data_IF_048085564465
#
_entry.id   IF_048085564465
#
_cell.length_a   1.000
_cell.length_b   1.000
_cell.length_c   1.000
_cell.angle_alpha   90.00
_cell.angle_beta   90.00
_cell.angle_gamma   90.00
#
_symmetry.space_group_name_H-M   'P 1'
#
loop_
_entity.id
_entity.type
_entity.pdbx_description
1 polymer ?
#
# COMPACT_ATOMS: atom_id res chain seq x y z
N UNK A 1 -21.90 -10.48 5.57
CA UNK A 1 -21.16 -9.07 6.67
C UNK A 1 -19.52 -9.87 6.42
N UNK A 2 -18.89 -8.82 5.44
CA UNK A 2 -17.21 -9.30 5.44
C UNK A 2 -16.97 -8.97 6.66
N UNK A 3 -16.08 -9.54 7.47
CA UNK A 3 -14.87 -9.38 8.91
C UNK A 3 -13.77 -8.75 8.02
N UNK A 4 -13.55 -7.63 8.35
CA UNK A 4 -12.76 -6.67 7.97
C UNK A 4 -10.80 -7.17 8.11
N UNK A 5 -11.02 -8.32 8.97
CA UNK A 5 -9.87 -8.90 8.55
C UNK A 5 -8.62 -9.48 7.94
N UNK A 6 -9.65 -9.99 6.62
CA UNK A 6 -8.55 -10.71 5.87
C UNK A 6 -8.81 -9.70 4.43
N UNK A 7 -9.47 -8.72 4.24
CA UNK A 7 -9.38 -7.86 2.87
C UNK A 7 -7.88 -7.31 2.79
N UNK A 8 -7.31 -7.77 1.48
CA UNK A 8 -6.10 -7.25 0.67
C UNK A 8 -6.50 -6.53 -0.72
N UNK A 9 -6.85 -4.84 -0.11
CA UNK A 9 -7.37 -3.75 -1.19
C UNK A 9 -6.79 -3.29 -2.34
N UNK A 10 -6.47 -3.60 -3.48
CA UNK A 10 -5.45 -3.34 -4.68
C UNK A 10 -5.72 -2.86 -5.52
N UNK A 11 -4.99 -1.71 -5.88
CA UNK A 11 -5.25 -0.52 -6.34
C UNK A 11 -4.35 -0.48 -7.53
N UNK A 12 -5.10 -0.87 -8.86
CA UNK A 12 -4.37 -1.15 -10.09
C UNK A 12 -4.01 0.04 -11.05
N UNK A 13 -4.73 1.22 -10.62
CA UNK A 13 -4.25 2.13 -11.42
C UNK A 13 -3.16 2.72 -11.17
N UNK A 14 -2.33 3.96 -11.76
CA UNK A 14 -0.75 4.43 -11.88
C UNK A 14 -1.06 5.21 -10.63
N UNK A 15 0.48 5.60 -10.43
CA UNK A 15 1.00 6.52 -8.92
C UNK A 15 0.11 7.89 -8.93
N UNK A 16 0.27 8.29 -10.28
CA UNK A 16 0.19 9.65 -9.79
C UNK A 16 -1.96 9.54 -9.88
N UNK A 17 -2.49 8.62 -10.29
CA UNK A 17 -3.74 8.31 -9.67
C UNK A 17 -4.01 8.11 -8.54
N UNK A 18 -3.19 7.39 -7.65
CA UNK A 18 -2.90 7.05 -6.49
C UNK A 18 -3.39 8.07 -5.48
N UNK A 19 -2.01 8.79 -5.94
CA UNK A 19 -1.73 9.97 -5.25
C UNK A 19 -2.67 11.09 -4.82
N UNK A 20 -3.11 11.75 -6.27
CA UNK A 20 -4.16 12.62 -6.23
C UNK A 20 -5.38 11.44 -5.65
N UNK A 21 -5.48 10.41 -5.05
CA UNK A 21 -6.46 9.89 -3.86
C UNK A 21 -6.87 8.96 -3.77
N UNK A 22 -6.86 7.99 -2.92
CA UNK A 22 -6.70 6.20 -3.00
C UNK A 22 -7.66 6.03 -1.99
N UNK A 23 -8.45 4.60 -1.76
CA UNK A 23 -8.68 4.08 -0.79
C UNK A 23 -7.94 4.06 0.26
N UNK A 24 -7.94 4.23 1.34
CA UNK A 24 -6.98 3.62 2.66
C UNK A 24 -6.98 2.82 3.06
N UNK A 25 -5.36 2.20 3.31
CA UNK A 25 -4.87 0.79 3.21
C UNK A 25 -5.08 0.62 1.42
N UNK A 26 -5.26 0.40 0.57
CA UNK A 26 -5.33 0.01 -0.58
C UNK A 26 -3.47 -0.37 -0.90
N UNK A 27 -3.19 -1.01 -1.56
CA UNK A 27 -1.80 -1.33 -2.21
C UNK A 27 -1.84 -1.61 -3.42
N UNK A 28 -0.66 -0.67 -3.92
CA UNK A 28 -0.77 0.12 -5.56
C UNK A 28 0.14 -1.12 -6.03
N UNK A 29 -0.15 -1.73 -7.52
CA UNK A 29 0.24 -2.35 -8.26
C UNK A 29 -0.18 -2.47 -9.79
N UNK A 30 0.02 -1.52 -10.49
CA UNK A 30 -0.07 -0.98 -11.73
C UNK A 30 -0.28 -2.31 -12.33
N UNK A 31 -1.59 -2.03 -13.27
CA UNK A 31 -2.08 -3.50 -13.95
C UNK A 31 -1.17 -3.92 -15.13
N UNK A 32 -0.01 -2.65 -15.18
CA UNK A 32 1.14 -3.34 -16.16
C UNK A 32 2.42 -4.19 -15.25
N UNK A 33 2.28 -4.00 -14.32
CA UNK A 33 3.41 -4.35 -13.18
C UNK A 33 3.21 -5.73 -12.57
N UNK A 34 1.75 -5.65 -12.35
CA UNK A 34 0.79 -6.84 -11.77
C UNK A 34 1.28 -8.46 -12.11
N UNK A 35 1.68 -8.73 -13.14
CA UNK A 35 2.18 -9.76 -13.76
C UNK A 35 3.43 -10.52 -12.88
N UNK A 36 4.39 -8.86 -13.00
CA UNK A 36 6.16 -9.52 -12.76
C UNK A 36 5.88 -9.53 -11.25
N UNK A 37 4.61 -8.56 -10.42
CA UNK A 37 4.37 -8.35 -8.80
C UNK A 37 3.95 -9.24 -7.83
N UNK A 38 3.68 -10.89 -8.85
CA UNK A 38 2.19 -11.47 -8.14
C UNK A 38 2.93 -11.70 -6.90
N UNK A 39 3.96 -12.17 -6.12
CA UNK A 39 4.40 -12.37 -5.05
C UNK A 39 4.24 -11.53 -3.95
N UNK A 40 4.17 -9.72 -4.39
CA UNK A 40 3.45 -8.93 -3.54
C UNK A 40 1.88 -9.28 -3.36
N UNK A 41 1.56 -10.43 -3.85
CA UNK A 41 -0.19 -10.12 -3.55
C UNK A 41 -0.44 -11.70 -2.34
N UNK A 42 -1.63 -11.41 -1.76
CA UNK A 42 -1.71 -12.58 -0.50
C UNK A 42 -2.71 -13.68 -0.97
N UNK A 43 -1.84 -14.79 -1.26
CA UNK A 43 -2.46 -15.73 -2.07
C UNK A 43 -3.67 -16.61 -0.82
N UNK A 44 -3.87 -15.94 0.26
CA UNK A 44 -4.56 -16.65 1.56
C UNK A 44 -5.29 -15.87 2.39
N UNK A 45 -5.63 -14.40 1.22
CA UNK A 45 -6.70 -13.61 1.58
C UNK A 45 -7.86 -13.14 0.59
N UNK A 46 -8.78 -12.49 1.03
CA UNK A 46 -9.76 -12.38 -0.14
C UNK A 46 -9.00 -10.90 -0.52
N UNK A 47 -8.94 -10.95 -2.62
CA UNK A 47 -8.44 -9.53 -2.85
C UNK A 47 -9.78 -9.01 -4.01
N UNK A 48 -9.71 -7.64 -3.49
CA UNK A 48 -10.76 -6.49 -3.72
C UNK A 48 -10.07 -5.76 -4.68
N UNK A 49 -10.11 -6.11 -5.87
CA UNK A 49 -9.12 -5.25 -7.25
C UNK A 49 -10.13 -4.05 -7.77
N UNK A 50 -9.51 -2.83 -7.55
CA UNK A 50 -10.26 -1.69 -8.22
C UNK A 50 -9.03 -0.58 -8.96
N UNK A 51 -10.02 -0.15 -9.62
CA UNK A 51 -9.05 1.08 -10.75
C UNK A 51 -10.21 2.13 -10.71
N UNK A 52 -10.27 3.03 -11.83
CA UNK A 52 -11.15 4.01 -11.81
C UNK A 52 -11.84 4.07 -12.07
N UNK A 53 -12.45 3.29 -12.74
CA UNK A 53 -13.78 2.69 -13.38
C UNK A 53 -14.28 1.04 -13.65
N UNK A 54 -13.45 0.51 -13.29
CA UNK A 54 -13.34 -1.00 -13.31
C UNK A 54 -12.91 -1.63 -14.32
N UNK A 55 -12.27 -0.98 -15.39
CA UNK A 55 -11.82 -1.73 -17.00
C UNK A 55 -10.86 -2.32 -16.63
N UNK A 56 -9.54 -1.81 -15.94
CA UNK A 56 -8.04 -2.09 -15.57
C UNK A 56 -8.18 -3.37 -14.83
N UNK A 57 -9.17 -3.14 -14.03
CA UNK A 57 -9.24 -3.65 -12.53
C UNK A 57 -10.14 -5.41 -13.25
N UNK A 58 -10.79 -5.03 -14.04
CA UNK A 58 -11.09 -6.85 -14.34
C UNK A 58 -10.07 -7.47 -15.33
N UNK A 59 -9.11 -6.77 -16.07
CA UNK A 59 -8.08 -6.97 -16.65
C UNK A 59 -7.22 -7.89 -15.69
N UNK A 60 -6.88 -6.73 -14.17
CA UNK A 60 -6.20 -7.30 -13.17
C UNK A 60 -6.57 -8.19 -12.81
N UNK A 61 -7.86 -8.39 -12.35
CA UNK A 61 -8.87 -9.75 -11.67
C UNK A 61 -8.24 -10.94 -12.42
N UNK A 62 -8.54 -11.03 -13.57
CA UNK A 62 -8.29 -12.47 -15.22
C UNK A 62 -6.76 -12.78 -14.38
N UNK A 63 -5.75 -11.53 -14.45
CA UNK A 63 -4.51 -11.80 -14.33
C UNK A 63 -4.25 -12.63 -13.05
N UNK A 64 -4.70 -12.06 -11.73
CA UNK A 64 -4.52 -12.93 -10.25
C UNK A 64 -5.26 -14.51 -10.39
N UNK A 65 -6.52 -14.57 -11.15
CA UNK A 65 -6.98 -15.81 -11.87
C UNK A 65 -6.21 -16.87 -12.25
N UNK A 66 -6.39 -16.03 -13.28
CA UNK A 66 -4.80 -17.02 -14.08
C UNK A 66 -4.03 -17.49 -13.29
N UNK A 67 -3.05 -16.98 -12.41
CA UNK A 67 -1.95 -17.29 -11.38
C UNK A 67 -2.67 -18.10 -10.60
N UNK A 68 -3.88 -18.26 -10.21
CA UNK A 68 -4.20 -19.20 -9.23
C UNK A 68 -5.06 -18.61 -7.83
N UNK A 69 -4.84 -17.75 -8.08
CA UNK A 69 -6.21 -16.71 -6.83
C UNK A 69 -7.58 -17.38 -6.65
N UNK A 70 -8.04 -17.42 -6.21
CA UNK A 70 -9.57 -18.06 -5.39
C UNK A 70 -10.41 -17.44 -5.77
N UNK A 71 -9.92 -16.44 -4.19
CA UNK A 71 -10.89 -15.34 -4.20
C UNK A 71 -10.44 -13.79 -4.49
N UNK A 72 -11.19 -13.89 -5.80
CA UNK A 72 -10.59 -11.72 -6.21
C UNK A 72 -11.96 -11.41 -6.45
N UNK A 73 -12.12 -10.44 -6.14
CA UNK A 73 -13.49 -9.27 -6.13
C UNK A 73 -13.18 -8.36 -6.93
N UNK A 74 -13.97 -8.17 -8.39
CA UNK A 74 -13.58 -6.97 -8.99
C UNK A 74 -14.83 -6.00 -8.45
N UNK A 75 -14.05 -4.61 -7.87
CA UNK A 75 -15.05 -3.37 -7.66
C UNK A 75 -15.33 -2.43 -8.77
N UNK A 76 -17.22 -3.16 -8.80
CA UNK A 76 -17.48 -2.23 -9.92
C UNK A 76 -17.64 -0.68 -9.48
N UNK A 77 -17.75 -0.11 -11.07
CA UNK A 77 -17.44 1.33 -10.73
C UNK A 77 -16.06 1.89 -10.60
N UNK A 78 -15.30 0.84 -9.71
CA UNK A 78 -14.05 1.33 -9.52
C UNK A 78 -13.68 2.77 -8.13
N UNK A 79 -12.82 3.38 -7.78
CA UNK A 79 -12.23 4.58 -6.88
C UNK A 79 -14.18 5.61 -7.40
N UNK A 80 -14.16 5.59 -8.71
CA UNK A 80 -15.34 6.77 -9.00
C UNK A 80 -16.38 6.61 -8.60
N UNK A 81 -17.09 5.59 -8.29
CA UNK A 81 -18.61 5.03 -7.93
C UNK A 81 -18.38 5.12 -6.09
N UNK A 82 -17.19 4.56 -5.65
CA UNK A 82 -16.70 4.58 -4.34
C UNK A 82 -17.10 6.39 -4.20
N UNK A 83 -15.92 7.53 -4.36
CA UNK A 83 -16.34 8.96 -4.21
C UNK A 83 -17.87 9.30 -4.63
N UNK A 84 -18.76 9.16 -5.60
CA UNK A 84 -19.68 9.11 -5.80
C UNK A 84 -21.05 8.81 -4.84
N UNK A 85 -20.65 7.69 -3.77
CA UNK A 85 -21.05 7.17 -2.80
C UNK A 85 -20.93 7.76 -1.57
N UNK A 86 -19.81 8.60 -1.61
CA UNK A 86 -19.52 9.39 -0.37
C UNK A 86 -18.59 8.87 0.43
N UNK A 87 -17.99 7.94 0.25
CA UNK A 87 -16.84 7.15 0.74
C UNK A 87 -15.39 8.29 0.65
N UNK A 88 -14.92 8.01 2.13
CA UNK A 88 -13.67 8.30 2.12
C UNK A 88 -12.85 8.24 1.48
N UNK A 89 -11.71 8.97 1.06
CA UNK A 89 -10.20 8.58 0.31
C UNK A 89 -9.27 9.45 0.73
N UNK A 90 -8.10 9.02 0.96
CA UNK A 90 -6.85 9.92 1.60
C UNK A 90 -6.23 10.02 0.20
N UNK A 91 -5.27 11.13 0.31
CA UNK A 91 -3.98 11.40 -0.77
C UNK A 91 -2.93 11.17 0.40
N UNK A 92 -1.77 10.89 -0.75
CA UNK A 92 -0.45 10.95 -0.04
C UNK A 92 0.04 11.81 -0.52
N UNK A 93 -0.14 12.82 1.07
CA UNK A 93 0.12 14.23 1.08
C UNK A 93 1.70 13.79 1.88
N UNK A 94 2.69 13.85 1.01
CA UNK A 94 4.54 14.07 1.55
C UNK A 94 4.46 15.42 2.54
N UNK A 95 3.65 16.05 2.50
CA UNK A 95 3.68 17.14 2.98
C UNK A 95 2.78 17.73 4.12
N UNK A 96 2.85 18.08 4.59
CA UNK A 96 1.83 19.10 5.55
C UNK A 96 1.28 20.25 5.08
N UNK A 97 0.55 20.90 5.57
CA UNK A 97 0.29 22.33 5.42
C UNK A 97 0.85 23.03 5.15
N UNK A 98 1.80 23.08 5.93
CA UNK A 98 2.93 24.41 5.92
C UNK A 98 4.15 23.93 4.70
N UNK A 99 3.76 22.96 3.87
CA UNK A 99 4.77 22.61 2.79
C UNK A 99 6.46 21.58 3.83
N UNK A 100 5.85 20.91 5.29
CA UNK A 100 6.68 19.99 5.32
C UNK A 100 6.43 18.59 5.06
N UNK A 101 8.22 18.50 4.80
CA UNK A 101 7.79 16.85 4.45
C UNK A 101 7.25 15.77 5.35
N UNK A 102 6.47 14.97 5.41
CA UNK A 102 5.44 14.25 6.17
C UNK A 102 5.86 12.69 6.06
N UNK A 103 6.71 11.86 7.10
CA UNK A 103 6.74 10.60 6.53
C UNK A 103 6.21 9.79 7.86
N UNK A 104 5.56 9.05 7.27
CA UNK A 104 4.80 7.78 8.15
C UNK A 104 5.66 7.39 8.79
N UNK A 105 5.88 7.31 10.40
CA UNK A 105 7.01 6.39 10.86
C UNK A 105 6.96 4.79 10.57
N UNK A 106 5.69 4.82 10.30
CA UNK A 106 5.35 3.11 10.13
C UNK A 106 6.28 2.61 8.92
N UNK A 107 6.15 2.94 7.82
CA UNK A 107 6.70 3.45 6.70
C UNK A 107 8.30 3.40 6.59
N UNK A 108 8.79 4.18 7.70
CA UNK A 108 10.08 4.36 8.08
C UNK A 108 10.51 2.70 8.67
N UNK A 109 9.79 2.70 9.96
CA UNK A 109 10.19 1.32 10.32
C UNK A 109 10.51 0.33 9.59
N UNK A 110 9.46 -0.10 8.90
CA UNK A 110 9.47 -1.17 7.94
C UNK A 110 10.72 -1.53 6.66
N UNK A 111 10.89 -0.32 6.34
CA UNK A 111 12.27 0.00 5.10
C UNK A 111 13.50 -0.11 6.11
N UNK A 112 13.85 0.68 7.18
CA UNK A 112 14.69 0.28 8.47
C UNK A 112 15.11 -1.45 8.74
N UNK A 113 13.96 -1.91 9.24
CA UNK A 113 14.25 -3.24 9.73
C UNK A 113 14.35 -3.91 8.37
N UNK A 114 13.89 -3.87 7.32
CA UNK A 114 14.61 -4.61 6.20
C UNK A 114 15.82 -4.29 5.65
N UNK A 115 16.75 -3.19 5.95
CA UNK A 115 17.80 -2.85 5.51
C UNK A 115 18.42 -3.00 6.42
N UNK A 116 18.31 -2.85 8.23
CA UNK A 116 19.34 -3.05 9.40
C UNK A 116 19.48 -4.51 9.31
N UNK A 117 18.18 -5.41 9.73
CA UNK A 117 18.43 -6.69 9.70
C UNK A 117 19.37 -7.77 8.87
N UNK A 118 19.91 -6.92 7.80
CA UNK A 118 20.65 -7.43 6.50
C UNK A 118 22.26 -6.69 6.76
N UNK A 119 22.27 -6.15 7.61
CA UNK A 119 23.61 -4.84 7.48
C UNK A 119 24.50 -4.75 8.63
N UNK A 120 23.49 -5.27 9.88
CA UNK A 120 24.12 -4.68 11.05
C UNK A 120 23.90 -5.59 12.08
N UNK A 121 24.72 -5.75 13.15
CA UNK A 121 24.94 -6.60 14.03
C UNK A 121 23.57 -6.00 15.18
N UNK A 122 22.49 -6.74 15.65
CA UNK A 122 21.54 -6.28 17.30
C UNK A 122 22.22 -5.27 17.63
N UNK A 123 23.43 -5.23 18.12
CA UNK A 123 24.16 -4.68 19.41
C UNK A 123 23.84 -3.59 18.63
N UNK A 124 24.40 -2.86 17.85
CA UNK A 124 24.53 -1.86 16.92
C UNK A 124 23.25 -1.25 16.60
N UNK A 125 22.25 -1.86 15.92
CA UNK A 125 21.18 -1.45 16.07
C UNK A 125 20.29 -0.61 17.76
N UNK A 126 20.32 -1.34 18.26
CA UNK A 126 20.30 -1.06 20.13
C UNK A 126 21.16 0.32 19.95
N UNK A 127 21.93 0.54 20.34
CA UNK A 127 22.67 1.74 20.16
C UNK A 127 22.20 2.88 19.52
N UNK A 128 22.16 2.59 18.28
CA UNK A 128 21.27 3.74 17.40
C UNK A 128 20.36 4.08 17.77
N UNK A 129 19.53 3.40 18.48
CA UNK A 129 17.91 3.56 18.94
C UNK A 129 18.19 3.99 19.97
N UNK A 130 19.22 4.13 21.43
CA UNK A 130 19.13 4.43 22.20
C UNK A 130 19.75 5.57 22.23
N UNK A 131 20.69 5.91 20.80
CA UNK A 131 21.49 7.23 20.49
C UNK A 131 19.79 8.70 20.30
N UNK A 132 19.23 8.20 19.30
CA UNK A 132 18.48 8.83 19.05
C UNK A 132 17.27 9.14 19.82
N UNK A 133 16.87 8.38 21.01
CA UNK A 133 15.84 8.29 21.73
C UNK A 133 16.64 9.12 23.57
N UNK A 134 17.73 9.60 23.58
CA UNK A 134 18.40 10.24 24.35
C UNK A 134 18.73 11.78 23.67
N UNK A 135 18.18 11.92 22.20
CA UNK A 135 18.29 13.56 22.13
C UNK A 135 19.45 14.25 22.13
N UNK A 136 20.22 13.86 22.09
CA UNK A 136 21.77 14.22 22.21
C UNK A 136 21.93 15.02 20.77
N UNK A 137 22.02 16.55 20.83
CA UNK A 137 22.58 16.98 19.34
C UNK A 137 23.84 16.47 19.45
N UNK A 138 23.95 15.98 17.36
CA UNK A 138 25.01 15.62 17.03
C UNK A 138 26.85 16.47 17.37
N UNK A 139 27.35 15.86 17.87
CA UNK A 139 28.81 16.70 18.31
C UNK A 139 30.19 16.71 17.12
#
# INVERSE_FOLDING_TARGET
>A
MLDTEDIFLLDVRTQSEFDEGHIKYANLIGVTQLSSRLDEVPSNETILVYCKSGVRSASASNTLVGAGYTDVYNMDGGITAWKAAGYPVVTYDIYDDNENYVIDIEEISTSIDDYLVGQLEISEISQLVDYFLSGDEYC
#
